data_IF_890618198571
#
_entry.id   IF_890618198571
#
_cell.length_a   1.000
_cell.length_b   1.000
_cell.length_c   1.000
_cell.angle_alpha   90.00
_cell.angle_beta   90.00
_cell.angle_gamma   90.00
#
_symmetry.space_group_name_H-M   'P 1'
#
loop_
_entity.id
_entity.type
_entity.pdbx_description
1 polymer ?
#
# COMPACT_ATOMS: atom_id res chain seq x y z
N UNK A 1 -13.38 -27.94 13.85
CA UNK A 1 -14.34 -26.59 14.30
C UNK A 1 -13.76 -25.13 15.26
N UNK A 2 -13.82 -24.16 14.83
CA UNK A 2 -13.42 -22.63 14.79
C UNK A 2 -14.46 -22.16 15.80
N UNK A 3 -13.25 -22.13 17.43
CA UNK A 3 -14.06 -21.72 18.30
C UNK A 3 -14.14 -20.34 18.53
N UNK A 4 -15.33 -19.36 18.24
CA UNK A 4 -15.10 -18.09 18.08
C UNK A 4 -15.49 -17.78 19.78
N UNK A 5 -14.74 -17.04 20.46
CA UNK A 5 -15.66 -16.13 21.50
C UNK A 5 -16.69 -15.62 21.62
N UNK A 6 -17.45 -15.86 22.12
CA UNK A 6 -19.18 -15.86 22.67
C UNK A 6 -19.67 -14.16 22.37
N UNK A 7 -18.83 -13.39 22.74
CA UNK A 7 -18.97 -11.84 22.31
C UNK A 7 -18.67 -11.88 20.51
N UNK A 8 -17.82 -12.24 19.91
CA UNK A 8 -17.25 -12.49 18.64
C UNK A 8 -18.22 -12.90 17.44
N UNK A 9 -19.08 -13.94 18.31
CA UNK A 9 -19.85 -14.80 17.73
C UNK A 9 -21.26 -13.87 17.05
N UNK A 10 -21.75 -13.41 18.65
CA UNK A 10 -22.68 -12.48 18.79
C UNK A 10 -22.82 -11.45 17.67
N UNK A 11 -21.80 -10.99 17.63
CA UNK A 11 -21.33 -9.55 16.52
C UNK A 11 -21.29 -10.10 15.07
N UNK A 12 -20.78 -11.18 14.75
CA UNK A 12 -20.49 -11.63 13.16
C UNK A 12 -22.17 -12.68 12.85
N UNK A 13 -22.63 -12.50 13.99
CA UNK A 13 -24.28 -12.90 13.57
C UNK A 13 -25.00 -11.89 13.42
N UNK A 14 -25.24 -10.70 14.12
CA UNK A 14 -26.10 -9.71 13.65
C UNK A 14 -25.68 -8.86 12.55
N UNK A 15 -24.22 -9.30 11.95
CA UNK A 15 -23.85 -8.98 10.84
C UNK A 15 -24.09 -9.48 9.90
N UNK A 16 -24.32 -10.80 9.47
CA UNK A 16 -24.78 -11.64 8.72
C UNK A 16 -26.56 -11.54 9.02
N UNK A 17 -26.90 -11.50 10.12
CA UNK A 17 -28.71 -10.97 9.98
C UNK A 17 -28.72 -10.00 8.92
N UNK A 18 -28.15 -8.60 8.90
CA UNK A 18 -28.30 -7.44 8.42
C UNK A 18 -28.09 -7.38 7.14
N UNK A 19 -27.28 -9.09 6.94
CA UNK A 19 -27.12 -8.97 5.11
C UNK A 19 -27.94 -9.67 4.62
N UNK A 20 -28.64 -10.03 5.42
CA UNK A 20 -29.59 -11.26 5.14
C UNK A 20 -29.18 -12.85 4.87
N UNK A 21 -27.88 -12.85 5.45
CA UNK A 21 -26.78 -13.98 4.95
C UNK A 21 -27.08 -15.04 6.21
N UNK A 22 -26.39 -16.69 5.98
CA UNK A 22 -25.66 -17.16 6.83
C UNK A 22 -24.64 -16.72 7.82
N UNK A 23 -24.29 -17.31 9.13
CA UNK A 23 -23.31 -16.48 9.99
C UNK A 23 -22.17 -17.61 9.26
N UNK A 24 -22.08 -18.84 8.62
CA UNK A 24 -21.15 -19.92 8.53
C UNK A 24 -20.41 -19.32 6.62
N UNK A 25 -21.84 -18.60 6.15
CA UNK A 25 -21.08 -18.04 4.34
C UNK A 25 -20.87 -16.63 5.26
N UNK A 26 -21.23 -15.49 6.05
CA UNK A 26 -20.66 -14.71 6.12
C UNK A 26 -18.96 -14.87 6.90
N UNK A 27 -19.13 -15.51 7.55
CA UNK A 27 -17.45 -15.95 8.19
C UNK A 27 -16.88 -16.46 6.88
N UNK A 28 -16.96 -17.33 6.03
CA UNK A 28 -16.37 -17.83 5.02
C UNK A 28 -15.62 -16.34 3.89
N UNK A 29 -17.09 -15.96 3.67
CA UNK A 29 -16.63 -14.87 2.76
C UNK A 29 -15.22 -13.82 3.40
N UNK A 30 -15.68 -13.35 4.48
CA UNK A 30 -14.56 -12.30 5.20
C UNK A 30 -13.49 -13.01 5.18
N UNK A 31 -12.92 -13.94 5.76
CA UNK A 31 -11.99 -14.82 5.79
C UNK A 31 -11.48 -15.38 4.61
N UNK A 32 -12.19 -15.44 2.95
CA UNK A 32 -11.75 -16.02 1.93
C UNK A 32 -11.24 -14.29 1.83
N UNK A 33 -11.77 -13.28 1.50
CA UNK A 33 -11.43 -12.04 1.71
C UNK A 33 -10.24 -11.37 2.23
N UNK A 34 -10.53 -11.57 3.32
CA UNK A 34 -8.73 -11.66 4.12
C UNK A 34 -7.67 -12.39 3.26
N UNK A 35 -7.93 -13.45 3.21
CA UNK A 35 -6.67 -14.41 2.50
C UNK A 35 -6.62 -14.14 1.34
N UNK A 36 -7.53 -13.48 0.29
CA UNK A 36 -6.91 -12.94 -0.99
C UNK A 36 -6.29 -11.32 -0.84
N UNK A 37 -6.50 -10.70 0.09
CA UNK A 37 -5.50 -9.78 0.25
C UNK A 37 -4.42 -9.97 1.07
N UNK A 38 -3.84 -10.96 2.33
CA UNK A 38 -3.06 -11.12 2.69
C UNK A 38 -1.73 -11.71 1.39
N UNK A 39 -2.86 -12.31 0.35
CA UNK A 39 -1.89 -13.35 -0.32
C UNK A 39 -1.36 -11.99 -2.02
N UNK A 40 -2.10 -11.42 -1.50
CA UNK A 40 -1.98 -10.40 -2.66
C UNK A 40 0.01 -9.80 -2.56
N UNK A 41 0.72 -9.99 -3.09
CA UNK A 41 1.95 -9.63 -2.59
C UNK A 41 2.00 -8.07 -2.69
N UNK A 42 2.55 -7.96 -1.27
CA UNK A 42 3.07 -6.25 -1.05
C UNK A 42 3.92 -5.50 -2.42
N UNK A 43 3.59 -5.89 -3.20
CA UNK A 43 4.49 -5.12 -4.81
C UNK A 43 3.81 -3.98 -4.75
N UNK A 44 3.46 -3.08 -3.57
CA UNK A 44 3.10 -1.69 -3.54
C UNK A 44 4.28 -1.43 -2.35
N UNK A 45 5.64 -1.19 -2.95
CA UNK A 45 6.37 -0.31 -2.82
C UNK A 45 5.66 1.09 -3.24
N UNK A 46 5.34 2.04 -2.24
CA UNK A 46 5.09 3.55 -2.14
C UNK A 46 6.16 3.66 -3.67
N UNK A 47 5.97 4.45 -4.86
CA UNK A 47 6.85 4.59 -6.37
C UNK A 47 7.49 6.19 -5.53
N UNK A 48 7.89 6.37 -3.90
CA UNK A 48 8.97 7.37 -4.29
C UNK A 48 9.93 6.85 -4.62
N UNK A 49 9.68 6.96 -5.92
CA UNK A 49 11.00 7.50 -7.24
C UNK A 49 10.96 8.83 -7.06
N UNK A 50 11.89 9.51 -5.44
CA UNK A 50 12.59 10.86 -5.72
C UNK A 50 13.52 10.60 -6.66
N UNK A 51 13.03 11.45 -8.28
CA UNK A 51 13.67 11.79 -8.98
C UNK A 51 14.53 12.63 -8.13
N UNK A 52 16.38 11.69 -8.18
CA UNK A 52 17.27 12.74 -7.77
C UNK A 52 18.00 12.93 -9.12
N UNK A 53 17.48 14.17 -9.64
CA UNK A 53 18.21 14.35 -10.50
C UNK A 53 19.53 14.76 -10.21
N UNK A 54 20.64 14.53 -10.94
CA UNK A 54 21.99 13.66 -10.49
C UNK A 54 22.25 15.84 -11.14
N UNK A 55 22.41 16.55 -9.84
CA UNK A 55 23.33 18.14 -10.67
C UNK A 55 24.68 17.59 -10.92
N UNK A 56 24.79 17.49 -12.07
CA UNK A 56 26.65 17.34 -12.76
C UNK A 56 27.16 18.70 -12.64
N UNK A 57 27.32 18.54 -11.09
CA UNK A 57 28.45 20.60 -11.05
C UNK A 57 29.76 19.47 -11.49
N UNK A 58 29.96 19.71 -12.80
CA UNK A 58 31.15 19.85 -13.14
C UNK A 58 31.10 19.97 -15.10
N UNK A 59 31.23 20.64 -15.25
CA UNK A 59 32.04 21.35 -16.46
C UNK A 59 31.46 21.83 -17.59
N UNK A 60 31.53 23.77 -17.43
CA UNK A 60 31.87 24.74 -18.41
C UNK A 60 30.55 25.55 -18.62
N UNK A 61 31.19 26.58 -18.72
CA UNK A 61 30.58 27.24 -19.95
C UNK A 61 32.43 27.99 -20.41
N UNK A 62 32.91 27.63 -21.74
CA UNK A 62 33.73 28.68 -21.93
C UNK A 62 33.35 30.09 -21.94
N UNK A 63 34.34 30.87 -21.58
CA UNK A 63 33.88 32.71 -21.78
C UNK A 63 35.07 33.17 -21.97
N UNK A 64 35.23 33.41 -23.36
CA UNK A 64 36.95 33.78 -24.05
C UNK A 64 36.18 35.27 -23.55
N UNK A 65 36.58 35.90 -22.80
CA UNK A 65 36.73 37.73 -23.21
C UNK A 65 38.33 38.25 -22.54
N UNK A 66 38.50 39.00 -23.17
CA UNK A 66 39.88 39.69 -22.62
C UNK A 66 39.39 40.73 -22.39
N UNK A 67 40.40 41.69 -21.67
CA UNK A 67 40.79 42.42 -20.97
C UNK A 67 41.93 42.86 -20.05
N UNK A 68 43.79 42.72 -20.77
CA UNK A 68 44.19 43.82 -20.09
C UNK A 68 43.93 44.41 -18.89
N UNK A 69 44.73 44.80 -17.54
CA UNK A 69 45.13 45.95 -16.90
C UNK A 69 46.68 45.58 -16.23
N UNK A 70 47.65 45.93 -16.69
CA UNK A 70 48.78 46.11 -16.32
C UNK A 70 49.37 47.56 -16.34
#
# INVERSE_FOLDING_TARGET
MVHLHKSLESEASKAAEREGRSLDQFVNEAVEEKLRHAQRPIDQRPVAQRHVTPIHDRGAPLDEDSVERA
#
